data_IF_817669450887
#
_entry.id   IF_817669450887
#
_cell.length_a   1.000
_cell.length_b   1.000
_cell.length_c   1.000
_cell.angle_alpha   90.00
_cell.angle_beta   90.00
_cell.angle_gamma   90.00
#
_symmetry.space_group_name_H-M   'P 1'
#
loop_
_entity.id
_entity.type
_entity.pdbx_description
1 polymer ?
#
# COMPACT_ATOMS: atom_id res chain seq x y z
N UNK A 1 15.62 -4.09 25.19
CA UNK A 1 16.30 -3.71 23.66
C UNK A 1 14.91 -2.61 23.58
N UNK A 2 15.52 -1.04 23.64
CA UNK A 2 15.16 -0.36 23.45
C UNK A 2 13.80 0.12 22.19
N UNK A 3 12.93 0.92 22.11
CA UNK A 3 12.71 1.03 21.03
C UNK A 3 13.26 2.06 19.64
N UNK A 4 13.22 1.31 18.48
CA UNK A 4 14.19 1.68 17.25
C UNK A 4 13.17 1.44 15.52
N UNK A 5 13.52 1.79 14.50
CA UNK A 5 13.04 0.85 13.71
C UNK A 5 13.25 -0.72 13.57
N UNK A 6 12.68 -1.20 13.06
CA UNK A 6 12.56 -2.68 12.94
C UNK A 6 11.53 -3.37 11.96
N UNK A 7 12.43 -4.56 11.27
CA UNK A 7 11.91 -5.21 10.18
C UNK A 7 11.87 -6.23 10.45
N UNK A 8 10.83 -7.15 10.34
CA UNK A 8 10.75 -8.41 10.47
C UNK A 8 9.52 -9.39 9.51
N UNK A 9 9.90 -10.81 9.48
CA UNK A 9 8.85 -11.69 8.85
C UNK A 9 8.38 -12.33 9.02
N UNK A 10 7.34 -12.58 9.06
CA UNK A 10 6.27 -13.93 9.95
C UNK A 10 5.65 -14.65 9.02
N UNK A 11 5.37 -15.83 9.26
CA UNK A 11 4.71 -16.60 8.88
C UNK A 11 3.54 -17.15 9.61
N UNK A 12 1.84 -16.94 8.92
CA UNK A 12 0.54 -17.38 9.24
C UNK A 12 0.61 -18.87 9.01
N UNK A 13 -0.49 -19.89 10.10
CA UNK A 13 -0.72 -20.84 10.36
C UNK A 13 -1.46 -21.79 8.40
N UNK A 14 -1.88 -20.94 7.74
CA UNK A 14 -2.00 -21.30 6.42
C UNK A 14 -0.88 -21.08 5.07
N UNK A 15 0.27 -20.59 5.80
CA UNK A 15 1.39 -20.52 4.95
C UNK A 15 1.93 -19.14 4.51
N UNK A 16 0.42 -18.11 4.72
CA UNK A 16 1.11 -16.68 4.12
C UNK A 16 2.11 -16.01 5.17
N UNK A 17 2.87 -15.07 3.86
CA UNK A 17 3.94 -14.11 5.19
C UNK A 17 3.28 -12.97 5.29
N UNK A 18 3.92 -12.79 6.48
CA UNK A 18 3.44 -11.19 6.69
C UNK A 18 4.99 -10.09 6.21
N UNK A 19 5.19 -9.45 5.67
CA UNK A 19 6.40 -8.50 5.66
C UNK A 19 5.85 -7.58 6.63
N UNK A 20 6.72 -6.98 7.96
CA UNK A 20 6.13 -6.08 9.10
C UNK A 20 7.34 -4.91 8.98
N UNK A 21 7.59 -3.80 8.82
CA UNK A 21 8.25 -2.54 8.83
C UNK A 21 7.74 -1.46 9.86
N UNK A 22 8.28 -1.30 11.02
CA UNK A 22 8.06 0.29 11.63
C UNK A 22 8.79 0.92 11.51
N UNK A 23 8.83 1.93 11.58
CA UNK A 23 9.93 3.26 11.93
C UNK A 23 9.86 3.85 12.83
N UNK A 24 11.32 4.74 12.80
CA UNK A 24 11.52 5.00 14.43
C UNK A 24 12.86 6.01 14.10
N UNK A 25 12.63 6.37 15.68
CA UNK A 25 14.26 7.33 15.82
C UNK A 25 13.94 8.66 14.89
N UNK A 26 12.41 9.35 14.62
CA UNK A 26 11.95 9.82 13.94
C UNK A 26 11.09 11.19 15.03
N UNK A 27 11.84 12.01 15.35
CA UNK A 27 10.67 12.95 16.06
C UNK A 27 9.39 13.74 15.05
N UNK A 28 8.52 13.97 15.97
CA UNK A 28 7.13 13.97 15.06
C UNK A 28 6.36 12.77 14.06
N UNK A 29 7.37 11.54 13.79
CA UNK A 29 6.82 10.56 13.10
C UNK A 29 6.63 9.65 13.83
N UNK A 30 7.98 8.67 14.19
CA UNK A 30 7.85 7.27 15.13
C UNK A 30 8.70 7.05 15.85
N UNK A 31 8.81 6.91 17.35
CA UNK A 31 9.84 6.42 18.29
C UNK A 31 10.38 4.88 17.71
N UNK A 32 9.88 4.31 17.08
CA UNK A 32 9.91 2.89 16.89
C UNK A 32 9.04 1.92 18.12
N UNK A 33 9.60 0.79 17.79
CA UNK A 33 9.00 -0.18 18.37
C UNK A 33 10.42 -1.36 19.20
N UNK A 34 10.04 -1.93 20.72
CA UNK A 34 10.62 -3.11 21.30
C UNK A 34 10.55 -3.79 20.43
N UNK A 35 11.08 -4.96 20.17
CA UNK A 35 11.31 -6.48 20.00
C UNK A 35 10.48 -6.93 20.59
N UNK A 36 9.25 -6.86 21.85
CA UNK A 36 8.49 -7.40 22.07
C UNK A 36 6.71 -6.77 21.38
N UNK A 37 6.86 -5.75 21.23
CA UNK A 37 5.71 -4.56 20.75
C UNK A 37 5.68 -5.38 19.19
N UNK A 38 7.08 -5.52 18.50
CA UNK A 38 6.85 -6.66 17.47
C UNK A 38 6.43 -7.54 17.47
N UNK A 39 6.53 -8.29 17.85
CA UNK A 39 6.35 -10.21 18.14
C UNK A 39 4.62 -9.97 18.88
N UNK A 40 4.48 -8.68 19.91
CA UNK A 40 2.95 -8.87 20.00
C UNK A 40 2.26 -9.08 18.81
N UNK A 41 2.79 -7.78 17.89
CA UNK A 41 1.84 -7.42 16.79
C UNK A 41 1.81 -8.58 15.66
N UNK A 42 2.86 -8.99 15.22
CA UNK A 42 3.15 -10.22 14.56
C UNK A 42 1.94 -11.16 14.91
N UNK A 43 1.76 -11.59 16.33
CA UNK A 43 1.01 -12.98 16.99
C UNK A 43 -0.53 -12.18 16.30
N UNK A 44 -0.91 -10.65 16.79
CA UNK A 44 -2.08 -9.72 16.21
C UNK A 44 -2.43 -10.02 14.93
N UNK A 45 -0.84 -10.10 14.15
CA UNK A 45 -1.75 -10.35 12.47
C UNK A 45 -1.80 -12.13 12.49
N UNK A 46 -2.19 -12.62 13.07
CA UNK A 46 -2.12 -14.18 12.75
C UNK A 46 -0.89 -15.15 13.39
N UNK A 47 0.27 -14.52 13.10
CA UNK A 47 1.24 -15.25 12.65
C UNK A 47 2.47 -16.11 13.62
N UNK A 48 2.37 -17.20 13.35
CA UNK A 48 2.57 -18.33 14.51
C UNK A 48 4.08 -18.63 14.16
N UNK A 49 4.78 -17.97 13.25
CA UNK A 49 6.53 -18.15 13.77
C UNK A 49 6.85 -17.01 12.67
N UNK A 50 8.03 -15.74 13.71
CA UNK A 50 8.71 -14.81 12.94
C UNK A 50 9.87 -14.68 13.03
N UNK A 51 10.47 -13.90 12.15
CA UNK A 51 11.80 -13.69 12.28
C UNK A 51 12.30 -12.26 12.31
N UNK A 52 13.15 -11.65 13.56
CA UNK A 52 13.27 -10.22 13.23
C UNK A 52 14.77 -10.14 11.83
N UNK A 53 14.81 -9.03 10.96
CA UNK A 53 15.68 -9.06 10.40
C UNK A 53 16.50 -7.84 11.30
N UNK A 54 17.42 -7.20 10.25
CA UNK A 54 18.31 -6.37 10.19
C UNK A 54 17.28 -4.69 10.41
N UNK A 55 17.43 -3.98 11.45
CA UNK A 55 16.42 -2.83 11.89
C UNK A 55 17.12 -1.29 11.65
N UNK A 56 16.95 -0.68 12.78
CA UNK A 56 17.69 0.88 12.73
C UNK A 56 17.75 1.55 11.49
N UNK A 57 18.37 1.94 10.61
CA UNK A 57 18.73 2.76 9.77
C UNK A 57 18.77 1.74 8.75
N UNK A 58 18.78 0.79 8.54
CA UNK A 58 18.40 -0.19 7.82
C UNK A 58 17.12 -0.95 7.14
N UNK A 59 16.36 -0.30 8.02
CA UNK A 59 14.34 -0.90 7.85
C UNK A 59 13.99 -0.24 6.81
N UNK A 60 14.05 -0.82 5.83
CA UNK A 60 13.29 0.08 4.40
C UNK A 60 12.36 -1.28 3.88
N UNK A 61 11.74 -0.73 3.25
CA UNK A 61 10.42 -1.07 2.42
C UNK A 61 10.26 -0.70 0.95
N UNK A 62 10.27 -1.49 0.41
CA UNK A 62 10.24 -0.86 -1.19
C UNK A 62 9.35 -2.16 -1.93
N UNK A 63 7.75 -1.38 -2.55
CA UNK A 63 6.73 -2.07 -2.97
C UNK A 63 6.78 -1.49 -4.48
N UNK A 64 6.50 -2.39 -5.06
CA UNK A 64 5.45 -1.92 -6.38
C UNK A 64 4.36 -2.02 -6.44
N UNK A 65 3.88 -0.52 -6.43
CA UNK A 65 2.17 -0.34 -6.40
C UNK A 65 1.27 -0.59 -7.41
N UNK A 66 0.25 -1.38 -7.34
CA UNK A 66 -0.40 -2.09 -8.55
C UNK A 66 -0.57 -1.15 -9.71
N UNK A 67 -0.50 0.00 -9.48
CA UNK A 67 -0.56 1.69 -10.66
C UNK A 67 0.94 1.22 -11.08
N UNK A 68 2.35 0.92 -10.42
CA UNK A 68 3.43 1.20 -11.30
C UNK A 68 4.60 0.38 -11.76
N UNK A 69 5.22 0.44 -12.18
CA UNK A 69 6.34 -0.52 -13.28
C UNK A 69 7.59 -0.24 -12.59
N UNK A 70 7.74 0.09 -11.78
CA UNK A 70 8.80 0.46 -10.78
C UNK A 70 8.66 0.73 -8.95
N UNK A 71 9.55 0.20 -8.58
CA UNK A 71 9.11 0.03 -6.72
C UNK A 71 9.67 1.36 -6.23
N UNK A 72 9.11 1.78 -5.08
CA UNK A 72 8.93 2.68 -4.38
C UNK A 72 9.46 2.51 -3.08
N UNK A 73 10.08 3.45 -2.12
CA UNK A 73 9.97 3.45 -0.34
C UNK A 73 9.15 3.73 0.18
N UNK A 74 8.43 3.12 0.46
CA UNK A 74 7.09 3.43 1.36
C UNK A 74 7.16 3.63 3.16
N UNK A 75 8.16 3.16 3.23
CA UNK A 75 8.85 3.88 4.82
C UNK A 75 9.15 5.03 4.70
N UNK A 76 9.63 5.55 6.08
CA UNK A 76 10.37 6.38 6.35
C UNK A 76 11.42 6.17 6.50
N UNK A 77 12.63 6.26 6.27
CA UNK A 77 13.86 5.65 6.74
C UNK A 77 14.28 6.37 7.41
N UNK A 78 15.14 5.95 9.13
CA UNK A 78 15.44 6.77 10.20
C UNK A 78 17.02 7.41 10.00
N UNK A 79 17.78 7.32 8.54
CA UNK A 79 18.42 7.86 8.65
C UNK A 79 18.24 8.72 7.24
N UNK A 80 17.49 9.12 7.20
CA UNK A 80 16.89 10.47 5.96
C UNK A 80 16.51 9.54 4.70
N UNK A 81 17.62 8.87 4.04
CA UNK A 81 17.29 8.14 2.80
C UNK A 81 17.72 6.53 3.52
N UNK A 82 17.75 6.07 2.18
CA UNK A 82 17.61 4.35 2.18
C UNK A 82 19.80 3.93 2.45
N UNK A 83 19.59 2.93 3.35
CA UNK A 83 20.82 2.93 3.36
C UNK A 83 21.75 1.47 3.12
N UNK A 84 22.66 1.51 2.00
CA UNK A 84 23.33 0.48 1.45
C UNK A 84 23.32 -0.72 2.27
N UNK A 85 22.98 -1.63 2.06
CA UNK A 85 23.33 -3.08 2.99
C UNK A 85 23.39 -4.12 1.88
N UNK A 86 24.43 -5.21 2.62
CA UNK A 86 24.49 -6.15 1.66
C UNK A 86 24.03 -7.07 1.33
N UNK A 87 22.96 -7.30 1.83
CA UNK A 87 21.54 -8.22 1.57
C UNK A 87 20.64 -7.87 1.83
N UNK A 88 19.35 -8.45 1.25
CA UNK A 88 17.81 -8.20 1.09
C UNK A 88 16.91 -9.29 0.83
N UNK A 89 15.78 -8.92 1.51
CA UNK A 89 15.00 -10.40 0.85
C UNK A 89 13.93 -9.66 0.06
N UNK A 90 13.60 -10.11 -1.08
CA UNK A 90 12.48 -10.16 -1.65
C UNK A 90 12.21 -10.77 -2.35
N UNK A 91 10.45 -9.98 -2.58
CA UNK A 91 9.52 -11.11 -3.19
C UNK A 91 9.26 -10.76 -4.83
N UNK A 92 9.68 -11.78 -5.69
CA UNK A 92 9.39 -11.36 -6.43
C UNK A 92 8.42 -12.34 -7.24
N UNK A 93 7.36 -11.68 -8.50
CA UNK A 93 6.57 -11.78 -9.31
C UNK A 93 7.12 -12.26 -10.35
N UNK A 94 7.24 -13.45 -11.11
CA UNK A 94 7.53 -13.79 -12.50
C UNK A 94 6.62 -13.96 -13.05
N UNK A 95 6.15 -12.61 -13.57
CA UNK A 95 5.13 -12.78 -14.71
C UNK A 95 5.29 -11.73 -15.87
N UNK A 96 4.66 -12.49 -16.85
CA UNK A 96 4.47 -11.61 -17.94
C UNK A 96 3.23 -10.88 -18.26
N UNK A 97 2.90 -10.12 -19.05
CA UNK A 97 1.74 -9.00 -19.45
C UNK A 97 0.83 -10.30 -20.15
N UNK A 98 -0.16 -10.35 -19.79
CA UNK A 98 -1.39 -11.25 -20.23
C UNK A 98 -1.54 -9.86 -21.34
N UNK A 99 -1.88 -8.86 -21.35
CA UNK A 99 -2.91 -7.88 -22.24
C UNK A 99 -4.34 -8.02 -22.11
N UNK A 100 -5.02 -8.68 -21.12
CA UNK A 100 -6.34 -8.90 -21.00
C UNK A 100 -6.70 -8.34 -19.44
N UNK A 101 -7.42 -7.75 -19.85
CA UNK A 101 -7.97 -6.47 -18.66
C UNK A 101 -8.69 -7.41 -17.62
N UNK A 102 -8.26 -7.82 -16.43
CA UNK A 102 -9.38 -8.08 -14.97
C UNK A 102 -9.53 -7.19 -14.12
N UNK A 103 -8.94 -6.20 -14.00
CA UNK A 103 -9.96 -5.28 -13.00
C UNK A 103 -9.37 -3.60 -12.69
N UNK A 104 -9.74 -2.65 -12.16
CA UNK A 104 -8.67 -1.80 -11.74
C UNK A 104 -9.03 -1.23 -10.73
N UNK A 105 -7.09 -1.09 -10.17
CA UNK A 105 -6.89 -0.47 -9.19
C UNK A 105 -7.22 1.05 -9.21
N UNK A 106 -7.61 1.43 -7.72
CA UNK A 106 -8.28 2.66 -8.08
C UNK A 106 -8.26 3.45 -6.64
N UNK A 107 -7.15 4.37 -6.22
CA UNK A 107 -7.02 5.62 -5.34
C UNK A 107 -7.04 6.63 -5.30
N UNK A 108 -7.37 7.34 -4.11
CA UNK A 108 -7.42 8.55 -3.50
C UNK A 108 -6.14 9.16 -3.16
N UNK A 109 -6.11 10.59 -3.54
CA UNK A 109 -4.81 11.28 -2.77
C UNK A 109 -5.13 11.46 -0.95
N UNK A 110 -6.31 11.24 -0.55
CA UNK A 110 -6.60 11.11 0.94
C UNK A 110 -8.11 10.15 0.95
N UNK A 111 -7.71 9.68 1.95
CA UNK A 111 -9.04 8.39 2.52
C UNK A 111 -9.94 8.98 3.55
N UNK A 112 -9.56 10.70 3.63
CA UNK A 112 -10.37 11.62 4.68
C UNK A 112 -10.03 12.92 4.58
N UNK A 113 -11.63 13.76 4.12
CA UNK A 113 -11.53 14.41 3.63
C UNK A 113 -12.77 15.66 4.64
N UNK A 114 -12.50 16.98 3.92
CA UNK A 114 -13.61 17.47 4.45
C UNK A 114 -14.85 17.51 3.57
N UNK A 115 -15.99 17.80 3.93
CA UNK A 115 -17.59 17.35 3.42
C UNK A 115 -17.13 18.46 2.02
N UNK A 116 -17.82 18.57 0.60
CA UNK A 116 -17.37 19.21 0.08
C UNK A 116 -16.21 19.44 -0.66
N UNK A 117 -15.00 18.95 -0.33
CA UNK A 117 -13.95 19.05 -1.11
C UNK A 117 -13.45 18.17 -2.05
N UNK A 118 -12.74 18.56 -3.10
CA UNK A 118 -12.69 18.11 -4.22
C UNK A 118 -11.11 17.03 -3.70
N UNK A 119 -11.02 15.80 -4.36
CA UNK A 119 -9.87 14.70 -4.36
C UNK A 119 -9.64 14.32 -5.43
N UNK A 120 -8.46 13.85 -6.26
CA UNK A 120 -8.25 13.66 -6.84
C UNK A 120 -8.00 12.16 -7.22
N UNK A 121 -8.26 10.90 -8.00
CA UNK A 121 -8.61 9.67 -8.26
C UNK A 121 -7.75 9.16 -9.19
N UNK A 122 -6.97 8.27 -8.73
CA UNK A 122 -5.77 7.83 -10.30
C UNK A 122 -6.61 6.07 -10.18
N UNK A 123 -6.41 5.86 -11.30
CA UNK A 123 -7.22 4.74 -11.59
C UNK A 123 -6.17 3.85 -12.69
N UNK A 124 -5.64 2.21 -12.50
CA UNK A 124 -4.89 1.91 -13.09
C UNK A 124 -5.47 0.70 -14.02
N UNK A 125 -5.33 0.18 -15.23
CA UNK A 125 -6.16 -1.48 -15.67
C UNK A 125 -5.07 -2.28 -15.02
N UNK A 126 -5.18 -3.44 -14.98
CA UNK A 126 -4.45 -4.02 -14.18
C UNK A 126 -5.08 -5.82 -15.11
N UNK A 127 -4.05 -6.07 -15.72
CA UNK A 127 -4.00 -7.71 -16.47
C UNK A 127 -4.32 -9.02 -15.29
N UNK A 128 -4.50 -10.29 -16.08
CA UNK A 128 -5.16 -10.91 -15.34
C UNK A 128 -3.59 -11.70 -14.99
N UNK A 129 -2.88 -11.47 -15.11
CA UNK A 129 -1.08 -11.65 -14.63
C UNK A 129 -0.86 -10.30 -13.50
N UNK A 130 -2.02 -9.22 -12.70
CA UNK A 130 -1.45 -8.35 -11.59
C UNK A 130 -0.72 -7.49 -12.45
N UNK A 131 -0.21 -6.90 -13.46
CA UNK A 131 0.22 -6.26 -14.58
C UNK A 131 -0.06 -4.94 -14.86
N UNK A 132 0.20 -3.63 -14.48
CA UNK A 132 -0.40 -2.15 -15.28
C UNK A 132 -0.45 -2.67 -16.38
N UNK A 133 -1.61 -1.93 -17.33
CA UNK A 133 -1.77 -1.85 -18.68
C UNK A 133 -2.50 -0.68 -18.94
N UNK A 134 -2.49 -0.05 -19.99
CA UNK A 134 -3.03 0.94 -20.75
C UNK A 134 -4.45 0.80 -20.98
N UNK A 135 -5.58 1.31 -20.63
CA UNK A 135 -6.79 1.32 -20.99
C UNK A 135 -7.66 2.01 -20.57
N UNK A 136 -8.76 2.10 -21.02
CA UNK A 136 -9.78 3.96 -21.12
C UNK A 136 -10.81 2.98 -19.97
N UNK A 137 -11.43 4.05 -19.01
CA UNK A 137 -12.00 3.75 -18.17
C UNK A 137 -13.06 5.11 -18.09
N UNK A 138 -14.45 4.77 -17.37
CA UNK A 138 -15.30 5.79 -16.71
C UNK A 138 -15.05 5.66 -15.36
N UNK A 139 -14.82 6.97 -14.45
CA UNK A 139 -15.11 7.21 -13.09
C UNK A 139 -16.48 7.72 -12.68
N UNK A 140 -17.47 7.22 -11.55
CA UNK A 140 -18.78 7.34 -10.97
C UNK A 140 -18.10 7.10 -9.42
N UNK A 141 -19.21 7.74 -8.85
CA UNK A 141 -19.29 7.60 -7.57
C UNK A 141 -20.57 7.41 -6.95
N UNK A 142 -20.52 6.76 -6.05
CA UNK A 142 -21.76 6.62 -5.04
C UNK A 142 -23.03 7.76 -4.63
N UNK A 143 -22.25 9.07 -4.37
CA UNK A 143 -22.26 10.15 -4.01
C UNK A 143 -21.82 11.48 -4.29
N UNK A 144 -21.97 12.39 -4.63
CA UNK A 144 -21.41 13.81 -5.21
C UNK A 144 -21.19 13.73 -6.82
N UNK A 145 -19.94 14.51 -7.52
CA UNK A 145 -19.81 14.42 -8.60
C UNK A 145 -18.13 14.38 -9.01
N UNK A 146 -18.74 13.97 -10.64
CA UNK A 146 -17.35 13.50 -10.99
C UNK A 146 -16.72 14.23 -12.00
N UNK A 147 -15.71 14.78 -12.02
CA UNK A 147 -15.18 15.45 -13.23
C UNK A 147 -13.79 15.20 -13.89
N UNK A 148 -13.71 14.53 -14.70
CA UNK A 148 -12.19 13.77 -15.33
C UNK A 148 -11.85 12.83 -14.17
N UNK A 149 -11.14 13.11 -13.84
CA UNK A 149 -10.40 12.47 -12.37
C UNK A 149 -10.60 12.87 -11.24
N UNK A 150 -11.15 14.26 -10.96
CA UNK A 150 -11.70 14.97 -9.77
C UNK A 150 -13.07 14.76 -9.55
N UNK A 151 -13.04 13.97 -7.81
CA UNK A 151 -14.20 13.73 -7.02
C UNK A 151 -14.63 15.33 -5.91
N UNK A 152 -15.54 15.52 -6.60
CA UNK A 152 -16.76 16.42 -5.48
C UNK A 152 -17.59 15.38 -4.37
N UNK A 153 -16.86 15.82 -2.89
CA UNK A 153 -17.42 15.09 -2.16
C UNK A 153 -18.89 15.88 -1.68
N UNK A 154 -20.07 15.10 -1.53
CA UNK A 154 -20.89 16.03 -1.14
C UNK A 154 -20.98 16.71 0.80
N UNK A 155 -21.73 17.46 0.97
CA UNK A 155 -21.77 18.31 1.75
C UNK A 155 -22.29 17.40 3.25
N UNK A 156 -23.34 16.71 2.82
CA UNK A 156 -23.86 15.94 3.83
C UNK A 156 -22.85 15.26 4.57
N UNK A 157 -21.44 14.57 4.18
CA UNK A 157 -20.66 13.85 4.34
C UNK A 157 -20.97 12.34 4.42
N UNK A 158 -19.85 11.07 4.83
CA UNK A 158 -20.08 9.87 4.58
C UNK A 158 -19.28 9.14 3.64
N UNK A 159 -19.46 8.07 3.98
CA UNK A 159 -18.45 7.27 2.98
C UNK A 159 -19.10 7.40 1.09
N UNK A 160 -17.78 7.52 0.63
CA UNK A 160 -18.14 7.75 -0.75
C UNK A 160 -17.30 6.35 -1.41
N UNK A 161 -18.28 5.51 -2.42
CA UNK A 161 -17.46 4.56 -3.19
C UNK A 161 -17.15 4.92 -4.82
N UNK A 162 -15.96 5.06 -4.75
CA UNK A 162 -15.78 5.46 -6.40
C UNK A 162 -15.20 4.71 -7.18
N UNK A 163 -16.01 4.17 -8.20
CA UNK A 163 -15.79 2.99 -9.41
C UNK A 163 -15.24 3.64 -10.43
N UNK A 164 -13.92 2.79 -10.95
CA UNK A 164 -13.33 2.44 -12.26
C UNK A 164 -13.83 1.41 -13.07
N UNK A 165 -14.76 2.07 -14.24
CA UNK A 165 -15.02 0.42 -14.78
C UNK A 165 -14.55 0.97 -16.49
N UNK A 166 -14.52 -0.36 -16.95
CA UNK A 166 -14.29 -0.72 -18.38
C UNK A 166 -14.74 -2.01 -18.94
N UNK A 167 -15.63 -1.88 -19.88
CA UNK A 167 -15.82 -3.40 -20.85
C UNK A 167 -16.26 -4.76 -19.58
N UNK A 168 -17.25 -4.18 -18.59
CA UNK A 168 -17.53 -5.06 -18.00
C UNK A 168 -17.01 -5.33 -16.25
N UNK A 169 -15.76 -4.92 -16.56
CA UNK A 169 -14.43 -4.93 -15.32
C UNK A 169 -14.50 -3.70 -14.68
N UNK A 170 -14.08 -4.15 -13.62
CA UNK A 170 -14.08 -2.80 -12.89
C UNK A 170 -13.64 -2.74 -11.14
N UNK A 171 -13.30 -1.68 -10.42
CA UNK A 171 -12.61 -1.73 -9.44
C UNK A 171 -13.27 -0.50 -8.29
N UNK A 172 -12.72 -0.37 -6.97
CA UNK A 172 -13.30 0.32 -6.14
C UNK A 172 -12.11 1.08 -5.00
N UNK A 173 -12.69 2.20 -5.03
CA UNK A 173 -12.25 2.56 -3.40
C UNK A 173 -13.08 3.44 -2.85
N UNK A 174 -12.94 3.42 -1.24
CA UNK A 174 -13.71 4.12 -0.04
C UNK A 174 -12.81 5.05 0.51
#
# INVERSE_FOLDING_TARGET
AGSAPRTAVGQKADGSLVFYTIDGRRSGHSIGATMTQVAQRLIELGCVTALCLDGGGSTTLTVTEPDQLTSGTINKPSDGSERSVTNQVFLVADSTPSGELSHFYVSADYDYVLAGSTVNISAAAIDTNFIPMSGDYSLSVSEGEVNGSVVTTPRSGGDIVVTAESRGREGTTT
#
